data_IF_453246230191
#
_entry.id   IF_453246230191
#
_cell.length_a   1.000
_cell.length_b   1.000
_cell.length_c   1.000
_cell.angle_alpha   90.00
_cell.angle_beta   90.00
_cell.angle_gamma   90.00
#
_symmetry.space_group_name_H-M   'P 1'
#
loop_
_entity.id
_entity.type
_entity.pdbx_description
1 polymer ?
#
# COMPACT_ATOMS: atom_id res chain seq x y z
N UNK A 1 -13.62 -4.65 0.72
CA UNK A 1 -12.20 -3.66 0.36
C UNK A 1 -11.11 -3.26 1.46
N UNK A 2 -9.93 -3.49 1.52
CA UNK A 2 -9.29 -3.26 2.33
C UNK A 2 -9.63 -1.48 1.99
N UNK A 3 -8.79 -0.61 2.87
CA UNK A 3 -8.79 0.65 2.67
C UNK A 3 -7.53 1.14 3.75
N UNK A 4 -6.96 1.98 2.99
CA UNK A 4 -5.48 2.43 4.14
C UNK A 4 -6.48 3.68 4.67
N UNK A 5 -6.45 4.14 6.23
CA UNK A 5 -6.76 5.06 7.19
C UNK A 5 -5.64 6.12 7.38
N UNK A 6 -4.74 5.49 7.27
CA UNK A 6 -3.63 6.63 7.84
C UNK A 6 -1.68 5.93 6.94
N UNK A 7 -1.20 6.90 7.07
CA UNK A 7 -0.21 6.62 6.52
C UNK A 7 1.56 8.10 6.89
N UNK A 8 2.63 7.19 7.10
CA UNK A 8 3.07 7.78 7.55
C UNK A 8 4.86 7.50 6.79
N UNK A 9 5.44 8.42 6.06
CA UNK A 9 6.63 8.39 5.29
C UNK A 9 7.54 7.92 5.98
N UNK A 10 8.31 6.88 6.62
CA UNK A 10 9.52 6.86 7.01
C UNK A 10 10.82 6.49 6.11
N UNK A 11 12.14 6.48 6.86
CA UNK A 11 13.27 6.77 6.54
C UNK A 11 13.77 5.68 5.37
N UNK A 12 14.08 5.66 4.48
CA UNK A 12 15.01 4.56 3.16
C UNK A 12 13.77 3.73 2.69
N UNK A 13 13.40 4.93 2.37
CA UNK A 13 12.01 4.53 1.46
C UNK A 13 10.94 3.66 1.91
N UNK A 14 10.60 3.61 3.40
CA UNK A 14 9.44 2.63 4.13
C UNK A 14 8.32 3.65 4.47
N UNK A 15 7.24 3.05 4.09
CA UNK A 15 6.12 3.82 4.53
C UNK A 15 5.43 2.70 5.55
N UNK A 16 4.74 3.30 6.55
CA UNK A 16 4.16 3.32 7.85
C UNK A 16 2.37 3.25 7.33
N UNK A 17 1.94 2.25 7.42
CA UNK A 17 0.33 2.16 6.75
C UNK A 17 -0.77 1.33 8.15
N UNK A 18 -1.60 2.19 7.90
CA UNK A 18 -2.51 1.35 9.07
C UNK A 18 -4.24 1.26 8.06
N UNK A 19 -5.10 -0.10 8.16
CA UNK A 19 -6.07 -0.36 7.26
C UNK A 19 -7.03 0.21 8.50
N UNK A 20 -8.26 -0.50 7.44
CA UNK A 20 -9.58 -0.01 7.84
C UNK A 20 -9.86 -1.00 9.30
N UNK A 21 -9.30 -2.19 9.15
CA UNK A 21 -9.84 -2.80 9.91
C UNK A 21 -8.43 -3.32 11.15
N UNK A 22 -7.44 -1.99 11.71
CA UNK A 22 -7.13 -2.22 12.41
C UNK A 22 -5.52 -2.52 11.99
N UNK A 23 -5.51 -3.72 10.94
CA UNK A 23 -4.21 -3.86 10.72
C UNK A 23 -2.86 -2.54 10.40
N UNK A 24 -1.75 -2.69 10.80
CA UNK A 24 -0.64 -1.77 10.45
C UNK A 24 0.62 -2.64 10.16
N UNK A 25 1.30 -1.78 9.48
CA UNK A 25 3.16 -2.43 9.15
C UNK A 25 3.52 -1.14 8.41
N UNK A 26 4.53 -1.75 7.73
CA UNK A 26 5.60 -0.85 7.25
C UNK A 26 5.64 -1.77 5.71
N UNK A 27 5.76 -0.88 4.73
CA UNK A 27 6.18 -1.57 3.73
C UNK A 27 7.58 -1.03 3.17
N UNK A 28 8.40 -1.65 2.79
CA UNK A 28 9.79 -1.22 1.87
C UNK A 28 9.69 -1.46 0.72
N UNK A 29 9.60 0.30 0.05
CA UNK A 29 9.60 0.12 -1.20
C UNK A 29 11.24 0.14 -1.48
N UNK A 30 12.40 0.34 -1.17
CA UNK A 30 13.52 0.41 -1.31
C UNK A 30 14.17 -0.41 -2.49
N UNK A 31 13.15 -1.69 -2.42
CA UNK A 31 13.95 -2.81 -3.32
C UNK A 31 13.37 -2.55 -4.72
N UNK A 32 12.20 -1.63 -4.95
CA UNK A 32 11.90 -1.14 -6.64
C UNK A 32 12.86 -0.61 -7.30
N UNK A 33 12.94 -1.09 -8.28
CA UNK A 33 13.92 0.05 -8.98
C UNK A 33 13.62 1.31 -9.74
N UNK A 34 14.57 2.10 -9.42
CA UNK A 34 13.90 3.67 -9.84
C UNK A 34 14.56 3.90 -11.19
N UNK A 35 13.72 3.22 -11.88
CA UNK A 35 13.46 3.41 -13.53
C UNK A 35 11.97 3.18 -14.27
N UNK A 36 11.92 4.22 -14.91
CA UNK A 36 10.75 4.19 -15.61
C UNK A 36 9.83 5.21 -14.78
N UNK A 37 8.61 4.90 -14.47
CA UNK A 37 7.82 5.76 -13.40
C UNK A 37 8.65 5.82 -12.25
N UNK A 38 9.32 4.81 -11.62
CA UNK A 38 9.27 4.85 -10.42
C UNK A 38 10.99 5.99 -10.69
N UNK A 39 11.39 6.57 -11.11
CA UNK A 39 12.23 7.26 -11.51
C UNK A 39 12.14 8.74 -10.73
N UNK A 40 10.65 8.94 -10.24
CA UNK A 40 9.99 10.00 -9.89
C UNK A 40 10.38 9.74 -8.22
N UNK A 41 10.99 8.69 -7.73
CA UNK A 41 11.61 8.58 -6.39
C UNK A 41 13.02 8.52 -6.09
N UNK A 42 13.95 8.80 -7.15
CA UNK A 42 15.25 9.12 -7.61
C UNK A 42 15.39 10.46 -6.38
N UNK A 43 14.26 11.27 -6.09
CA UNK A 43 14.39 12.56 -5.28
C UNK A 43 13.56 11.96 -4.19
N UNK A 44 14.25 11.76 -3.12
CA UNK A 44 13.42 11.77 -1.44
C UNK A 44 12.25 12.84 -1.06
N UNK A 45 12.71 13.83 -2.11
CA UNK A 45 11.44 14.89 -1.35
C UNK A 45 9.90 14.09 -1.98
N UNK A 46 10.30 13.77 -3.68
CA UNK A 46 9.23 13.04 -4.49
C UNK A 46 8.73 11.92 -3.60
N UNK A 47 9.36 11.18 -3.08
CA UNK A 47 8.89 9.90 -2.30
C UNK A 47 8.12 10.52 -0.70
N UNK A 48 8.30 11.37 -0.47
CA UNK A 48 7.26 11.84 0.96
C UNK A 48 6.39 12.57 0.32
N UNK A 49 5.60 12.65 -0.89
CA UNK A 49 4.79 13.61 -1.70
C UNK A 49 3.37 12.40 -1.38
N UNK A 50 3.79 11.17 -1.05
CA UNK A 50 2.70 10.44 -0.87
C UNK A 50 1.56 10.80 -0.22
N UNK A 51 0.34 10.02 -0.97
CA UNK A 51 -0.84 10.67 -0.17
C UNK A 51 -2.04 9.64 -0.37
N UNK A 52 -2.84 9.69 0.42
CA UNK A 52 -4.59 9.05 0.00
C UNK A 52 -5.09 8.76 -0.60
N UNK A 53 -5.70 8.27 -1.75
CA UNK A 53 -6.54 8.15 -2.48
C UNK A 53 -7.86 8.02 -1.94
N UNK A 54 -9.02 8.58 -2.71
CA UNK A 54 -10.55 8.44 -2.71
C UNK A 54 -10.49 7.41 -2.55
N UNK A 55 -10.44 6.35 -2.78
CA UNK A 55 -10.78 4.94 -2.59
C UNK A 55 -9.39 3.86 -1.75
N UNK A 56 -8.41 4.81 -0.62
CA UNK A 56 -8.10 4.30 0.59
C UNK A 56 -6.82 4.00 -0.04
N UNK A 57 -6.51 3.73 -1.68
CA UNK A 57 -5.28 3.57 -2.77
C UNK A 57 -3.85 4.70 -1.85
N UNK A 58 -2.96 3.69 -1.90
CA UNK A 58 -1.70 4.96 -1.82
C UNK A 58 -0.88 5.48 -3.11
N UNK A 59 -0.91 6.95 -3.39
CA UNK A 59 -0.56 7.39 -4.60
C UNK A 59 0.69 8.52 -4.37
N UNK A 60 1.29 8.58 -5.35
CA UNK A 60 1.91 9.32 -5.65
C UNK A 60 2.43 10.08 -6.77
N UNK A 61 1.78 9.94 -7.49
CA UNK A 61 1.50 10.56 -8.55
C UNK A 61 0.61 10.03 -9.67
N UNK A 62 0.41 10.38 -10.96
CA UNK A 62 -1.01 9.47 -11.99
C UNK A 62 -0.35 8.87 -12.42
N UNK A 63 0.98 8.18 -12.23
CA UNK A 63 1.44 6.86 -12.38
C UNK A 63 2.03 6.20 -11.45
N UNK A 64 2.13 6.65 -10.19
CA UNK A 64 2.34 5.38 -9.31
C UNK A 64 1.35 5.76 -8.26
N UNK A 65 0.67 4.66 -8.47
CA UNK A 65 -0.49 4.40 -7.27
C UNK A 65 -0.15 2.69 -6.74
N UNK A 66 -0.74 2.26 -5.85
CA UNK A 66 -0.92 0.73 -4.86
C UNK A 66 -2.40 0.33 -4.31
N UNK A 67 -2.33 -0.67 -5.29
CA UNK A 67 -4.02 -1.20 -4.12
C UNK A 67 -3.79 -1.29 -3.01
N UNK A 68 -5.00 -1.04 -2.12
CA UNK A 68 -4.67 -1.11 -0.51
C UNK A 68 -4.78 -2.65 -0.22
N UNK A 69 -5.36 -3.57 -0.86
CA UNK A 69 -5.49 -4.80 -0.67
C UNK A 69 -4.25 -5.50 -1.18
N UNK A 70 -3.60 -4.84 -2.17
CA UNK A 70 -2.33 -5.49 -2.53
C UNK A 70 -0.90 -5.24 -0.90
N UNK A 71 -1.24 -4.05 -0.63
CA UNK A 71 -0.30 -3.69 0.45
C UNK A 71 -0.79 -4.44 1.89
N UNK A 72 -2.30 -4.64 2.13
CA UNK A 72 -2.44 -5.40 3.52
C UNK A 72 -2.06 -6.69 3.53
N UNK A 73 -1.73 -7.19 1.85
CA UNK A 73 -1.59 -8.72 1.99
C UNK A 73 -0.14 -8.37 2.38
N UNK A 74 0.86 -7.46 1.91
CA UNK A 74 2.16 -7.33 2.25
C UNK A 74 2.30 -7.10 4.00
N UNK A 75 1.56 -6.65 4.08
CA UNK A 75 1.45 -5.80 5.84
C UNK A 75 0.97 -7.06 6.53
N UNK A 76 0.40 -8.15 6.66
CA UNK A 76 -0.24 -9.25 7.34
C UNK A 76 0.37 -10.08 6.81
N UNK A 77 1.03 -10.41 5.90
CA UNK A 77 1.43 -11.64 5.56
C UNK A 77 0.59 -12.75 4.91
N UNK A 78 -0.89 -12.26 5.21
CA UNK A 78 -1.69 -13.37 4.45
C UNK A 78 -1.73 -13.54 3.08
N UNK A 79 -1.88 -14.48 2.10
CA UNK A 79 -2.30 -14.98 1.06
C UNK A 79 -3.34 -14.43 0.55
N UNK A 80 -3.93 -14.64 -0.68
CA UNK A 80 -4.42 -13.61 -1.43
C UNK A 80 -6.31 -14.31 -0.80
N UNK A 81 -6.28 -15.73 -0.35
CA UNK A 81 -7.47 -16.06 -0.26
C UNK A 81 -7.93 -15.76 1.01
N UNK A 82 -7.27 -14.40 1.96
CA UNK A 82 -7.92 -14.02 3.04
C UNK A 82 -8.80 -12.71 2.98
N UNK A 83 -8.61 -11.99 1.59
CA UNK A 83 -9.43 -11.67 0.81
C UNK A 83 -10.17 -11.95 0.50
N UNK A 84 -10.77 -13.31 -0.10
CA UNK A 84 -12.23 -13.98 -0.33
C UNK A 84 -12.92 -14.04 1.42
N UNK A 85 -12.25 -14.16 1.64
CA UNK A 85 -13.50 -14.30 3.27
C UNK A 85 -13.57 -13.50 4.02
N UNK A 86 -13.44 -11.78 3.24
CA UNK A 86 -14.29 -11.17 3.75
C UNK A 86 -15.57 -11.63 3.22
N UNK A 87 -15.91 -12.49 2.21
CA UNK A 87 -16.96 -12.38 1.57
C UNK A 87 -18.06 -13.62 1.79
N UNK A 88 -18.74 -14.17 2.73
CA UNK A 88 -19.33 -15.27 3.07
C UNK A 88 -19.72 -15.75 2.09
N UNK A 89 -20.06 -15.50 0.85
CA UNK A 89 -20.76 -16.09 -0.11
C UNK A 89 -19.82 -17.23 -0.62
N UNK A 90 -18.26 -16.50 -1.12
CA UNK A 90 -17.44 -17.01 -1.73
C UNK A 90 -16.62 -18.13 -0.85
N UNK A 91 -16.61 -18.04 0.85
CA UNK A 91 -16.22 -18.69 1.72
C UNK A 91 -17.09 -19.73 1.75
N UNK A 92 -18.15 -19.92 1.00
CA UNK A 92 -19.16 -21.59 0.67
C UNK A 92 -19.09 -22.31 -0.41
N UNK A 93 -18.37 -21.70 -0.69
CA UNK A 93 -18.34 -21.92 -2.68
C UNK A 93 -17.83 -23.20 -2.71
#
# INVERSE_FOLDING_TARGET
>A
MKKITAIRVLENYRVWLRFNDGAEGEIDFSSKPRTGVYAFWNSGENFRKVRLGDSGELIWNDQIDFCPDSLWLQVTGQKPEALLDQNPQLAHA
#
